data_IF_289385366917
#
_entry.id   IF_289385366917
#
_cell.length_a   1.000
_cell.length_b   1.000
_cell.length_c   1.000
_cell.angle_alpha   90.00
_cell.angle_beta   90.00
_cell.angle_gamma   90.00
#
_symmetry.space_group_name_H-M   'P 1'
#
loop_
_entity.id
_entity.type
_entity.pdbx_description
1 polymer ?
#
# COMPACT_ATOMS: atom_id res chain seq x y z
N UNK A 1 -13.50 38.25 31.82
CA UNK A 1 -12.42 39.29 32.15
C UNK A 1 -11.04 38.76 32.67
N UNK A 2 -11.61 38.93 34.21
CA UNK A 2 -10.52 38.64 35.32
C UNK A 2 -9.97 37.28 35.00
N UNK A 3 -10.65 36.38 35.30
CA UNK A 3 -9.92 34.92 34.65
C UNK A 3 -8.29 35.11 33.35
N UNK A 4 -9.53 35.50 31.98
CA UNK A 4 -8.57 36.03 30.97
C UNK A 4 -7.34 36.99 31.44
N UNK A 5 -7.67 37.98 32.27
CA UNK A 5 -6.28 39.16 32.86
C UNK A 5 -5.19 38.36 33.46
N UNK A 6 -6.00 37.21 34.45
CA UNK A 6 -4.75 36.97 35.67
C UNK A 6 -4.50 35.81 34.69
N UNK A 7 -4.26 35.09 33.52
CA UNK A 7 -3.52 33.93 33.22
C UNK A 7 -3.41 34.29 31.87
N UNK A 8 -1.81 35.25 31.68
CA UNK A 8 -0.95 36.06 30.99
C UNK A 8 0.52 35.75 31.66
N UNK A 9 1.75 36.18 30.20
CA UNK A 9 2.99 36.44 29.95
C UNK A 9 2.50 37.77 29.70
N UNK A 10 3.84 38.52 30.55
CA UNK A 10 4.10 39.99 29.49
C UNK A 10 5.80 40.26 29.92
N UNK A 11 5.72 40.42 29.16
CA UNK A 11 7.13 41.58 28.89
C UNK A 11 6.92 42.76 29.70
N UNK A 12 7.78 43.19 30.41
CA UNK A 12 7.81 44.30 31.89
C UNK A 12 8.50 45.38 31.35
N UNK A 13 10.33 45.26 31.30
CA UNK A 13 11.33 46.02 30.91
C UNK A 13 12.21 45.44 30.63
N UNK A 14 13.24 46.36 30.60
CA UNK A 14 15.12 45.88 30.29
C UNK A 14 15.61 46.32 31.39
N UNK A 15 16.73 45.37 32.55
CA UNK A 15 17.29 45.84 33.30
C UNK A 15 18.72 45.72 32.36
N UNK A 16 19.75 46.67 32.74
CA UNK A 16 20.92 46.74 32.66
C UNK A 16 22.34 46.54 33.65
N UNK A 17 22.23 45.35 33.39
CA UNK A 17 23.20 44.82 35.06
C UNK A 17 24.58 44.43 33.99
N UNK A 18 25.61 45.23 34.17
CA UNK A 18 27.01 45.23 33.67
C UNK A 18 27.03 45.50 32.46
N UNK A 19 27.61 44.88 31.64
CA UNK A 19 28.00 45.32 29.92
C UNK A 19 26.49 44.37 29.27
N UNK A 20 25.40 43.75 30.41
CA UNK A 20 24.57 43.04 29.41
C UNK A 20 23.40 43.28 29.90
N UNK A 21 22.18 43.81 28.73
CA UNK A 21 20.69 43.73 28.81
C UNK A 21 20.09 42.63 29.15
N UNK A 22 19.28 42.40 30.51
CA UNK A 22 17.91 41.47 30.50
C UNK A 22 16.74 41.71 30.56
N UNK A 23 16.04 41.22 30.11
CA UNK A 23 14.56 41.37 29.87
C UNK A 23 13.83 41.05 30.58
N UNK A 24 13.15 41.79 31.42
CA UNK A 24 12.18 41.29 32.68
C UNK A 24 10.88 40.89 32.02
N UNK A 25 10.33 39.55 32.51
CA UNK A 25 9.15 38.96 31.96
C UNK A 25 8.45 38.71 33.36
N UNK A 26 7.10 39.11 33.15
CA UNK A 26 6.27 39.07 34.38
C UNK A 26 5.22 37.74 34.04
N UNK A 27 5.50 36.45 34.78
CA UNK A 27 4.90 35.05 34.31
C UNK A 27 3.83 35.10 35.25
N UNK A 28 2.77 35.06 34.67
CA UNK A 28 1.07 34.77 35.82
C UNK A 28 0.36 33.94 35.09
N UNK A 29 1.19 32.54 34.48
CA UNK A 29 0.26 32.25 34.28
C UNK A 29 -0.05 30.64 35.30
N UNK A 30 -1.77 30.29 35.67
CA UNK A 30 -1.96 29.70 36.79
C UNK A 30 -1.82 28.49 36.80
N UNK A 31 -0.87 27.94 37.98
CA UNK A 31 -0.66 26.41 37.80
C UNK A 31 -1.52 25.51 38.95
N UNK A 32 -1.80 26.18 39.91
CA UNK A 32 -2.98 25.79 40.83
C UNK A 32 -4.57 26.23 41.05
N UNK A 33 -5.07 25.80 41.74
CA UNK A 33 -6.61 26.17 41.94
C UNK A 33 -6.48 27.47 43.07
N UNK A 34 -5.33 27.83 43.65
CA UNK A 34 -5.14 28.44 44.57
C UNK A 34 -4.38 29.41 44.05
N UNK A 35 -4.30 29.44 42.88
CA UNK A 35 -3.84 30.91 41.89
C UNK A 35 -4.70 31.27 40.92
N UNK A 36 -5.91 30.47 40.89
CA UNK A 36 -7.22 30.93 40.47
C UNK A 36 -8.18 31.74 41.47
N UNK A 37 -8.17 31.30 42.81
CA UNK A 37 -8.84 31.89 43.59
C UNK A 37 -8.34 33.33 44.40
N UNK A 38 -7.15 33.29 44.26
CA UNK A 38 -6.36 34.98 43.96
C UNK A 38 -6.55 36.16 43.32
N UNK A 39 -7.30 35.28 41.93
CA UNK A 39 -7.29 36.67 41.33
C UNK A 39 -8.11 37.74 42.01
N UNK A 40 -8.19 38.88 41.71
CA UNK A 40 -9.03 39.83 42.03
C UNK A 40 -10.04 40.48 40.90
N UNK A 41 -11.27 40.78 41.30
CA UNK A 41 -12.48 40.65 40.41
C UNK A 41 -12.72 42.41 40.19
N UNK A 42 -11.84 42.93 41.88
CA UNK A 42 -12.63 44.17 41.80
C UNK A 42 -12.07 44.90 43.57
N UNK A 43 -12.40 45.84 44.12
CA UNK A 43 -12.24 46.07 45.28
C UNK A 43 -13.90 46.45 45.79
N UNK A 44 -14.23 46.46 46.53
CA UNK A 44 -15.92 46.64 47.42
C UNK A 44 -16.00 48.32 48.12
N UNK A 45 -16.77 48.50 48.40
CA UNK A 45 -16.95 49.66 48.87
C UNK A 45 -16.09 50.03 49.55
N UNK A 46 -15.53 49.49 50.94
CA UNK A 46 -15.03 49.53 51.61
C UNK A 46 -13.34 49.68 51.54
N UNK A 47 -12.91 49.31 50.13
CA UNK A 47 -11.70 49.44 49.89
C UNK A 47 -11.03 48.29 50.14
N UNK A 48 -11.91 47.16 49.99
CA UNK A 48 -10.75 45.84 50.64
C UNK A 48 -11.09 45.20 49.08
N UNK A 49 -9.89 44.60 48.89
CA UNK A 49 -9.99 43.68 47.45
C UNK A 49 -10.82 42.75 47.21
N UNK A 50 -11.49 42.37 46.50
CA UNK A 50 -12.51 41.38 46.36
C UNK A 50 -11.97 39.87 45.24
N UNK A 51 -11.39 38.69 46.05
CA UNK A 51 -11.09 37.67 45.08
C UNK A 51 -12.28 36.91 44.48
N UNK A 52 -11.99 36.21 43.44
CA UNK A 52 -12.32 35.32 43.62
C UNK A 52 -12.80 33.94 44.10
N UNK A 53 -12.26 33.51 44.97
CA UNK A 53 -12.45 32.33 46.19
C UNK A 53 -13.25 33.29 46.95
N UNK A 54 -13.56 34.34 47.05
CA UNK A 54 -14.42 35.24 48.34
C UNK A 54 -15.89 34.81 47.76
N UNK A 55 -16.32 34.64 46.47
CA UNK A 55 -17.67 35.10 46.12
C UNK A 55 -17.94 33.68 44.81
N UNK A 56 -16.98 32.63 44.52
CA UNK A 56 -17.02 31.32 43.91
C UNK A 56 -15.81 30.60 44.65
N UNK A 57 -16.42 29.05 44.69
CA UNK A 57 -15.65 27.89 45.34
C UNK A 57 -14.62 27.45 43.84
N UNK A 58 -14.03 26.81 43.76
CA UNK A 58 -12.90 26.95 42.88
C UNK A 58 -12.43 25.00 42.78
N UNK A 59 -13.08 24.35 42.15
CA UNK A 59 -13.05 22.66 42.37
C UNK A 59 -11.95 22.69 40.51
N UNK A 60 -11.01 21.49 40.74
CA UNK A 60 -11.13 20.83 39.80
C UNK A 60 -11.92 20.00 39.04
N UNK A 61 -12.49 19.66 38.07
CA UNK A 61 -13.64 18.71 37.20
C UNK A 61 -13.16 18.02 36.27
N UNK A 62 -14.03 17.27 36.12
CA UNK A 62 -13.24 16.85 34.70
C UNK A 62 -13.94 17.34 33.44
N UNK A 63 -13.23 17.20 32.42
CA UNK A 63 -13.63 18.17 31.27
C UNK A 63 -14.32 17.37 30.49
N UNK A 64 -15.48 18.11 29.51
CA UNK A 64 -16.49 17.34 29.04
C UNK A 64 -16.47 16.20 28.28
N UNK A 65 -16.63 14.99 28.34
CA UNK A 65 -16.14 14.19 27.71
C UNK A 65 -16.89 14.45 26.78
N UNK A 66 -15.88 14.04 24.82
CA UNK A 66 -16.65 14.38 23.62
C UNK A 66 -15.98 12.89 22.61
N UNK A 67 -15.43 12.14 23.74
CA UNK A 67 -15.21 10.48 22.99
C UNK A 67 -14.76 9.19 23.88
N UNK A 68 -15.25 8.27 23.27
CA UNK A 68 -15.14 7.03 24.13
C UNK A 68 -14.14 6.38 23.55
N UNK A 69 -13.36 5.20 24.06
CA UNK A 69 -12.97 4.13 23.36
C UNK A 69 -13.05 2.72 24.23
N UNK A 70 -13.35 1.95 23.35
CA UNK A 70 -13.87 0.34 24.09
C UNK A 70 -13.04 -0.66 23.28
N UNK A 71 -12.69 -1.99 24.03
CA UNK A 71 -11.97 -2.83 23.25
C UNK A 71 -13.02 -4.47 24.32
N UNK A 72 -12.77 -5.50 23.05
CA UNK A 72 -13.96 -6.43 23.12
C UNK A 72 -15.22 -6.59 23.67
N UNK A 73 -16.48 -5.43 23.80
CA UNK A 73 -17.17 -5.19 24.73
C UNK A 73 -16.94 -5.10 26.07
N UNK A 74 -16.11 -5.63 26.76
CA UNK A 74 -15.87 -5.55 27.92
C UNK A 74 -15.57 -4.40 28.75
N UNK A 75 -15.76 -3.31 27.95
CA UNK A 75 -15.31 -1.87 28.90
C UNK A 75 -14.74 -0.96 28.34
N UNK A 76 -14.91 0.35 28.95
CA UNK A 76 -14.11 1.31 28.37
C UNK A 76 -12.52 1.26 28.49
N UNK A 77 -11.70 1.84 27.93
CA UNK A 77 -10.14 1.82 27.70
C UNK A 77 -9.65 3.10 27.27
N UNK A 78 -8.41 3.25 27.46
CA UNK A 78 -7.93 4.25 26.75
C UNK A 78 -6.90 3.85 25.62
N UNK A 79 -6.99 4.56 24.34
CA UNK A 79 -6.91 4.69 23.40
C UNK A 79 -5.51 5.73 23.02
N UNK A 80 -4.62 5.30 22.41
CA UNK A 80 -3.66 5.57 21.85
C UNK A 80 -3.61 5.54 19.74
N UNK A 81 -3.33 6.61 18.87
CA UNK A 81 -2.74 6.37 17.59
C UNK A 81 -1.60 7.40 17.80
N UNK A 82 -1.18 6.64 16.86
CA UNK A 82 0.34 6.89 16.43
C UNK A 82 0.06 7.33 14.87
N UNK A 83 0.43 8.54 14.29
CA UNK A 83 0.44 8.81 12.73
C UNK A 83 1.52 9.13 12.74
N UNK A 84 1.61 8.66 11.33
CA UNK A 84 3.15 8.78 10.62
C UNK A 84 3.32 10.06 9.87
N UNK A 85 4.61 10.91 10.03
CA UNK A 85 4.54 12.24 9.05
C UNK A 85 4.85 11.60 7.73
N UNK A 86 4.23 12.20 7.44
CA UNK A 86 4.31 12.70 5.65
C UNK A 86 5.29 12.65 4.59
N UNK A 87 5.84 11.88 3.93
CA UNK A 87 6.97 11.13 3.47
C UNK A 87 8.05 9.90 4.13
N UNK A 88 7.81 9.60 5.04
CA UNK A 88 8.57 8.74 6.28
C UNK A 88 8.07 7.22 5.48
N UNK A 89 8.77 6.28 5.99
CA UNK A 89 8.48 5.21 5.49
C UNK A 89 7.48 4.15 6.86
N UNK A 90 6.53 3.63 6.17
CA UNK A 90 5.93 3.28 6.92
C UNK A 90 6.42 2.15 7.98
N UNK A 91 6.32 1.11 7.17
CA UNK A 91 7.10 -0.06 7.67
C UNK A 91 8.05 0.33 9.30
N UNK A 92 9.39 0.99 8.44
CA UNK A 92 10.35 1.46 9.60
C UNK A 92 9.95 2.45 10.81
N UNK A 93 8.91 2.86 10.34
CA UNK A 93 7.96 3.86 11.60
C UNK A 93 7.46 2.93 12.47
N UNK A 94 6.47 2.54 12.16
CA UNK A 94 5.93 1.01 12.52
C UNK A 94 6.65 0.03 13.87
N UNK A 95 8.25 -0.38 12.90
CA UNK A 95 9.16 -1.09 14.29
C UNK A 95 9.62 -0.45 14.98
N UNK A 96 10.11 0.54 14.52
CA UNK A 96 10.50 2.11 15.22
C UNK A 96 9.73 2.18 16.85
N UNK A 97 8.20 2.43 16.35
CA UNK A 97 6.92 2.64 17.23
C UNK A 97 6.73 1.48 18.08
N UNK A 98 6.71 -0.44 17.75
CA UNK A 98 6.85 -1.05 18.50
C UNK A 98 8.40 -1.64 19.68
N UNK A 99 9.24 -0.99 19.05
CA UNK A 99 10.86 -1.17 19.61
C UNK A 99 10.74 -0.35 20.90
N UNK A 100 9.93 0.92 20.57
CA UNK A 100 9.63 1.86 21.71
C UNK A 100 8.44 1.42 22.84
N UNK A 101 7.59 1.37 22.32
CA UNK A 101 6.36 0.28 23.20
C UNK A 101 6.93 -0.47 24.32
N UNK A 102 7.84 -1.49 23.81
CA UNK A 102 8.29 -2.40 24.19
C UNK A 102 9.57 -2.06 25.27
N UNK A 103 9.68 -1.42 25.18
CA UNK A 103 11.21 -0.04 25.84
C UNK A 103 10.56 0.41 26.99
N UNK A 104 9.03 0.68 27.01
CA UNK A 104 8.29 1.14 27.81
C UNK A 104 7.11 0.46 28.59
N UNK A 105 6.94 -0.99 28.07
CA UNK A 105 6.53 -1.90 29.08
C UNK A 105 7.14 -2.02 30.41
N UNK A 106 8.40 -2.01 30.43
CA UNK A 106 8.71 -2.10 32.18
C UNK A 106 8.36 -0.35 33.24
N UNK A 107 8.04 0.14 32.29
CA UNK A 107 8.07 1.62 33.27
C UNK A 107 6.27 1.91 33.09
N UNK A 108 5.37 0.66 32.91
CA UNK A 108 4.12 0.63 33.42
C UNK A 108 3.53 0.42 34.63
N UNK A 109 2.69 0.79 35.18
CA UNK A 109 1.92 0.40 35.95
C UNK A 109 1.88 -0.92 36.30
N UNK A 110 1.44 -1.56 37.34
CA UNK A 110 1.00 -2.93 37.67
C UNK A 110 -0.50 -2.75 36.81
N UNK A 111 -0.96 -3.86 36.38
CA UNK A 111 -2.01 -4.01 35.44
C UNK A 111 -2.21 -3.33 34.35
N UNK A 112 -1.30 -2.49 33.88
CA UNK A 112 -1.60 -1.93 32.92
C UNK A 112 -0.64 -2.77 31.57
N UNK A 113 -1.57 -3.08 30.64
CA UNK A 113 -1.52 -3.25 29.05
C UNK A 113 -1.29 -2.46 27.99
N UNK A 114 -0.01 -2.85 27.14
CA UNK A 114 -0.65 -2.16 25.89
C UNK A 114 -1.19 -3.07 24.86
N UNK A 115 -2.37 -3.47 24.50
CA UNK A 115 -2.96 -3.79 23.38
C UNK A 115 -3.09 -3.18 21.95
N UNK A 116 -2.07 -3.99 20.92
CA UNK A 116 -2.51 -3.47 19.77
C UNK A 116 -3.51 -3.84 18.98
N UNK A 117 -4.35 -2.77 18.98
CA UNK A 117 -5.68 -3.29 18.14
C UNK A 117 -5.64 -3.08 16.98
N UNK A 118 -4.43 -1.95 15.92
CA UNK A 118 -4.65 -1.92 14.75
C UNK A 118 -2.83 -1.87 14.02
N UNK A 119 -2.49 -2.50 13.03
CA UNK A 119 -1.27 -2.77 12.91
C UNK A 119 -1.00 -3.15 11.49
N UNK A 120 -0.59 -1.59 10.68
CA UNK A 120 -0.75 -1.79 9.18
C UNK A 120 0.52 -2.90 8.82
N UNK A 121 1.85 -2.94 9.88
CA UNK A 121 2.76 -3.94 9.10
C UNK A 121 2.38 -5.07 8.60
N UNK A 122 0.90 -5.52 9.31
CA UNK A 122 0.94 -7.28 9.10
C UNK A 122 -0.07 -6.86 7.10
N UNK A 123 -0.55 -5.83 6.89
CA UNK A 123 -1.14 -6.20 5.65
C UNK A 123 0.22 -5.85 4.60
N UNK A 124 1.04 -5.15 4.99
CA UNK A 124 2.25 -4.50 4.23
C UNK A 124 3.24 -6.27 4.13
N UNK A 125 3.63 -6.79 5.68
CA UNK A 125 4.03 -7.88 5.15
C UNK A 125 3.40 -9.00 3.96
N UNK A 126 2.20 -9.16 4.45
CA UNK A 126 1.22 -9.76 3.90
C UNK A 126 1.47 -9.64 2.16
N UNK A 127 1.33 -8.61 1.76
CA UNK A 127 1.48 -7.81 0.34
C UNK A 127 2.41 -8.23 0.27
N UNK A 128 3.86 -7.92 0.99
CA UNK A 128 5.08 -8.05 0.35
C UNK A 128 5.70 -9.66 0.28
N UNK A 129 4.88 -10.91 0.88
CA UNK A 129 5.32 -12.32 1.36
C UNK A 129 4.51 -12.56 -0.32
N UNK A 130 2.92 -11.90 -0.17
CA UNK A 130 1.80 -12.67 -1.67
C UNK A 130 2.75 -12.27 -2.63
N UNK A 131 3.56 -11.08 -3.16
CA UNK A 131 4.12 -10.57 -4.35
C UNK A 131 5.65 -11.48 -4.49
N UNK A 132 6.44 -11.65 -3.48
CA UNK A 132 7.39 -12.52 -3.45
C UNK A 132 7.37 -13.84 -3.87
N UNK A 133 6.18 -14.62 -3.52
CA UNK A 133 6.35 -15.81 -3.99
C UNK A 133 5.39 -15.54 -5.44
N UNK A 134 4.48 -14.65 -5.52
CA UNK A 134 4.14 -14.69 -6.80
C UNK A 134 5.39 -14.41 -7.97
N UNK A 135 6.26 -13.89 -7.97
CA UNK A 135 7.63 -13.45 -8.63
C UNK A 135 8.60 -14.82 -8.92
N UNK A 136 8.70 -15.48 -7.51
CA UNK A 136 9.45 -16.52 -8.06
C UNK A 136 8.75 -17.84 -8.61
N UNK A 137 7.04 -17.72 -8.75
CA UNK A 137 6.46 -18.57 -9.31
C UNK A 137 6.44 -17.94 -10.26
N UNK A 138 6.07 -16.53 -11.31
CA UNK A 138 6.72 -16.58 -12.21
C UNK A 138 7.87 -16.45 -12.86
N UNK A 139 9.08 -16.35 -12.09
CA UNK A 139 11.04 -16.86 -12.94
C UNK A 139 10.27 -18.47 -12.92
N UNK A 140 9.89 -19.16 -12.42
CA UNK A 140 9.89 -20.63 -12.04
C UNK A 140 9.13 -21.00 -13.46
N UNK A 141 7.81 -20.43 -13.53
CA UNK A 141 6.86 -20.59 -15.09
C UNK A 141 7.87 -20.23 -16.10
N UNK A 142 8.46 -18.60 -16.24
CA UNK A 142 9.19 -18.69 -17.15
C UNK A 142 10.67 -19.29 -17.13
N UNK A 143 11.31 -19.99 -16.37
CA UNK A 143 12.00 -21.30 -16.45
C UNK A 143 11.46 -22.21 -17.36
N UNK A 144 10.59 -23.11 -16.66
CA UNK A 144 9.73 -23.96 -17.52
C UNK A 144 9.36 -23.90 -18.56
N UNK A 145 9.14 -22.69 -19.13
CA UNK A 145 8.79 -22.17 -20.58
C UNK A 145 9.72 -21.83 -21.32
N UNK A 146 11.27 -21.49 -21.04
CA UNK A 146 12.52 -21.57 -21.98
C UNK A 146 12.89 -22.51 -21.94
N UNK A 147 13.09 -24.15 -21.30
CA UNK A 147 13.36 -24.90 -21.36
C UNK A 147 12.70 -25.46 -22.09
N UNK A 148 11.25 -25.74 -21.91
CA UNK A 148 10.58 -26.12 -23.21
C UNK A 148 10.29 -25.54 -23.80
N UNK A 149 10.59 -24.67 -24.59
CA UNK A 149 11.08 -24.04 -26.31
C UNK A 149 12.44 -23.82 -26.47
N UNK A 150 13.34 -23.71 -26.27
CA UNK A 150 14.95 -24.07 -26.26
C UNK A 150 15.14 -25.62 -26.16
N UNK A 151 14.79 -25.81 -25.87
CA UNK A 151 15.12 -27.63 -25.39
C UNK A 151 16.64 -27.70 -25.05
N UNK A 152 17.42 -26.58 -24.61
CA UNK A 152 18.45 -26.79 -23.98
C UNK A 152 19.06 -25.79 -22.70
N UNK A 153 19.25 -26.61 -21.76
CA UNK A 153 19.48 -25.77 -20.44
C UNK A 153 19.69 -24.92 -19.87
N UNK A 154 20.92 -25.26 -20.96
CA UNK A 154 22.60 -23.73 -20.57
C UNK A 154 22.22 -22.70 -21.61
N UNK A 155 21.29 -22.74 -22.08
CA UNK A 155 20.87 -21.71 -23.36
C UNK A 155 19.73 -20.73 -22.02
N UNK A 156 18.54 -21.61 -21.34
CA UNK A 156 17.49 -21.25 -21.09
C UNK A 156 18.34 -20.69 -19.67
N UNK A 157 19.30 -20.67 -19.11
CA UNK A 157 19.81 -20.61 -17.58
C UNK A 157 20.24 -18.85 -18.17
N UNK A 158 20.61 -18.62 -19.04
CA UNK A 158 20.92 -17.46 -19.44
C UNK A 158 19.62 -15.86 -19.54
N UNK A 159 18.82 -16.98 -20.41
CA UNK A 159 17.32 -16.13 -19.66
C UNK A 159 16.91 -16.11 -18.86
N UNK A 160 17.07 -16.63 -17.85
CA UNK A 160 16.77 -16.95 -16.66
C UNK A 160 17.53 -16.16 -15.29
N UNK A 161 18.98 -15.97 -15.64
CA UNK A 161 19.61 -15.15 -15.23
C UNK A 161 19.43 -13.65 -15.12
N UNK A 162 18.91 -13.21 -16.77
CA UNK A 162 18.73 -11.60 -17.00
C UNK A 162 17.88 -11.53 -16.32
N UNK A 163 16.71 -11.95 -15.92
CA UNK A 163 14.88 -11.12 -15.00
C UNK A 163 15.86 -10.97 -13.75
N UNK A 164 16.60 -11.32 -12.73
CA UNK A 164 16.70 -11.18 -11.28
C UNK A 164 17.62 -9.97 -11.71
N UNK A 165 18.80 -9.89 -12.56
CA UNK A 165 19.66 -8.69 -12.58
C UNK A 165 18.56 -7.58 -12.80
N UNK A 166 18.08 -7.67 -13.97
CA UNK A 166 17.16 -6.32 -14.49
C UNK A 166 16.53 -6.13 -13.34
N UNK A 167 15.56 -6.68 -12.56
CA UNK A 167 14.94 -6.43 -11.35
C UNK A 167 15.90 -5.89 -10.34
N UNK A 168 16.96 -6.18 -10.30
CA UNK A 168 18.03 -5.94 -9.08
C UNK A 168 18.62 -4.33 -9.44
N UNK A 169 18.69 -4.01 -10.84
CA UNK A 169 19.08 -3.06 -11.44
C UNK A 169 18.16 -1.81 -10.79
N UNK A 170 16.84 -2.30 -11.18
CA UNK A 170 15.85 -1.25 -11.39
C UNK A 170 15.32 -1.16 -10.13
N UNK A 171 15.81 -2.04 -8.67
CA UNK A 171 15.88 -1.86 -7.13
C UNK A 171 16.99 -0.89 -6.70
N UNK A 172 18.49 -0.77 -7.77
CA UNK A 172 19.37 -0.03 -7.30
C UNK A 172 18.78 1.65 -7.35
N UNK A 173 18.53 1.54 -8.90
CA UNK A 173 17.71 3.03 -9.04
C UNK A 173 16.58 3.60 -8.12
N UNK A 174 15.94 3.02 -7.85
CA UNK A 174 14.66 2.99 -6.86
C UNK A 174 15.40 3.50 -5.54
N UNK A 175 16.56 2.89 -5.08
CA UNK A 175 16.98 3.47 -3.89
C UNK A 175 18.03 4.33 -3.94
N UNK A 176 18.70 4.81 -4.75
CA UNK A 176 19.14 6.43 -4.93
C UNK A 176 18.49 7.58 -5.68
N UNK A 177 17.21 7.23 -5.73
CA UNK A 177 16.26 8.26 -5.86
C UNK A 177 15.33 8.30 -4.66
N UNK A 178 15.33 7.20 -3.47
CA UNK A 178 14.88 7.67 -2.62
C UNK A 178 13.46 6.74 -2.78
N UNK A 179 13.08 6.32 -3.51
CA UNK A 179 11.54 5.60 -4.16
C UNK A 179 11.46 4.05 -3.13
N UNK A 180 10.36 4.43 -2.42
CA UNK A 180 10.01 3.18 -1.14
C UNK A 180 9.12 1.86 -2.01
N UNK A 181 9.77 1.15 -1.66
CA UNK A 181 9.10 -0.27 -2.43
C UNK A 181 7.61 -0.09 -1.33
N UNK A 182 6.28 -0.75 -3.08
CA UNK A 182 5.27 -0.94 -2.67
C UNK A 182 4.36 -1.56 -3.33
N UNK A 183 3.13 -2.17 -3.31
CA UNK A 183 2.51 -3.27 -3.37
C UNK A 183 2.21 -2.65 -5.22
N UNK A 184 2.15 -1.23 -5.70
CA UNK A 184 2.03 -0.69 -7.16
C UNK A 184 3.46 -0.96 -7.77
N UNK A 185 4.32 -0.67 -7.11
CA UNK A 185 6.04 -0.72 -7.66
C UNK A 185 6.22 -2.14 -7.79
N UNK A 186 6.18 -2.81 -7.10
CA UNK A 186 6.08 -4.50 -6.73
C UNK A 186 4.98 -4.69 -8.42
N UNK A 187 3.85 -4.78 -8.58
CA UNK A 187 3.33 -4.96 -9.58
C UNK A 187 3.93 -4.18 -11.03
N UNK A 188 4.44 -3.39 -11.01
CA UNK A 188 5.30 -2.54 -12.11
C UNK A 188 6.32 -3.48 -12.36
N UNK A 189 6.79 -4.34 -11.37
CA UNK A 189 7.97 -5.50 -11.82
C UNK A 189 7.80 -6.31 -12.34
N UNK A 190 6.03 -6.78 -11.57
CA UNK A 190 5.72 -8.42 -12.49
C UNK A 190 5.35 -7.98 -14.00
N UNK A 191 4.71 -7.06 -14.10
CA UNK A 191 4.70 -6.79 -15.63
C UNK A 191 5.75 -6.89 -16.39
N UNK A 192 6.77 -5.99 -15.33
CA UNK A 192 7.81 -6.22 -16.57
C UNK A 192 8.71 -7.02 -17.08
N UNK A 193 8.32 -8.61 -16.08
CA UNK A 193 9.08 -10.01 -16.28
C UNK A 193 8.66 -10.31 -17.61
N UNK A 194 7.43 -10.08 -17.85
CA UNK A 194 6.79 -11.33 -19.11
C UNK A 194 7.56 -10.41 -20.55
N UNK A 195 8.01 -9.09 -20.45
CA UNK A 195 8.57 -8.41 -21.31
C UNK A 195 10.10 -8.32 -21.68
N UNK A 196 10.87 -8.72 -20.40
CA UNK A 196 12.29 -8.57 -19.91
C UNK A 196 12.64 -10.13 -20.79
N UNK A 197 11.85 -10.52 -20.96
CA UNK A 197 12.23 -12.37 -21.22
C UNK A 197 12.74 -12.43 -22.56
N UNK A 198 11.41 -11.72 -23.46
CA UNK A 198 11.74 -11.68 -25.08
C UNK A 198 12.66 -11.33 -25.57
N UNK A 199 14.11 -10.34 -24.74
CA UNK A 199 14.75 -9.82 -25.24
C UNK A 199 15.94 -10.66 -25.14
N UNK A 200 15.95 -11.67 -24.21
CA UNK A 200 16.60 -12.78 -24.11
C UNK A 200 16.30 -14.04 -24.96
N UNK A 201 15.22 -13.84 -25.20
CA UNK A 201 14.75 -15.66 -25.78
C UNK A 201 14.84 -15.37 -27.04
N UNK A 202 15.06 -14.07 -27.67
CA UNK A 202 14.68 -13.64 -29.45
C UNK A 202 16.70 -13.76 -29.58
N UNK A 203 17.52 -12.84 -28.61
CA UNK A 203 18.84 -13.53 -28.81
C UNK A 203 19.31 -15.09 -29.27
N UNK A 204 18.69 -15.52 -27.86
CA UNK A 204 19.36 -17.08 -27.69
C UNK A 204 18.54 -18.11 -28.92
N UNK A 205 17.60 -17.51 -29.32
CA UNK A 205 16.89 -18.35 -30.62
C UNK A 205 17.71 -17.76 -32.09
N UNK A 206 18.18 -16.71 -32.03
CA UNK A 206 18.78 -16.39 -33.36
C UNK A 206 20.26 -17.34 -33.32
N UNK A 207 20.71 -17.27 -31.98
CA UNK A 207 22.17 -17.90 -31.86
C UNK A 207 21.81 -19.13 -32.11
N UNK A 208 21.07 -19.93 -31.97
CA UNK A 208 20.66 -21.45 -32.19
C UNK A 208 20.93 -21.58 -33.24
N UNK A 209 19.82 -20.60 -34.48
CA UNK A 209 19.88 -20.36 -35.69
C UNK A 209 20.98 -20.49 -36.51
N UNK A 210 21.92 -19.59 -35.92
CA UNK A 210 23.47 -19.86 -36.32
C UNK A 210 24.17 -21.09 -36.12
N UNK A 211 24.09 -21.77 -35.04
CA UNK A 211 24.67 -22.92 -34.28
C UNK A 211 24.10 -24.24 -34.94
N UNK A 212 23.05 -24.22 -35.82
CA UNK A 212 22.27 -25.09 -36.48
C UNK A 212 23.16 -25.17 -38.24
N UNK A 213 23.24 -24.57 -38.28
CA UNK A 213 24.24 -23.53 -39.01
C UNK A 213 25.88 -24.40 -39.80
N UNK A 214 26.37 -23.72 -38.51
CA UNK A 214 27.48 -23.38 -38.26
C UNK A 214 27.74 -23.90 -36.92
N UNK A 215 28.74 -25.55 -36.85
CA UNK A 215 29.26 -25.93 -35.53
C UNK A 215 29.92 -25.00 -34.59
N UNK A 216 29.89 -25.02 -33.31
CA UNK A 216 30.62 -23.80 -32.85
C UNK A 216 31.81 -24.52 -31.60
N UNK A 217 32.29 -24.16 -32.07
CA UNK A 217 33.94 -24.62 -31.76
C UNK A 217 34.68 -23.45 -30.74
N UNK A 218 35.46 -23.53 -29.99
CA UNK A 218 36.67 -22.39 -29.08
C UNK A 218 36.46 -21.13 -29.96
N UNK A 219 37.18 -21.81 -31.11
CA UNK A 219 37.80 -20.37 -32.05
C UNK A 219 36.62 -19.44 -32.66
N UNK A 220 35.15 -20.00 -32.91
CA UNK A 220 34.10 -19.10 -33.81
C UNK A 220 33.16 -18.83 -33.06
N UNK A 221 33.57 -19.37 -31.60
CA UNK A 221 32.40 -19.04 -30.95
C UNK A 221 31.94 -17.44 -30.42
N UNK A 222 33.04 -16.80 -30.38
CA UNK A 222 32.62 -15.08 -30.14
C UNK A 222 32.12 -14.73 -31.42
N UNK A 223 32.61 -14.99 -32.79
CA UNK A 223 32.39 -14.33 -34.06
C UNK A 223 31.16 -14.78 -34.11
N UNK A 224 30.50 -16.30 -33.59
CA UNK A 224 28.93 -16.43 -34.27
C UNK A 224 28.00 -15.51 -33.31
N UNK A 225 27.99 -15.70 -31.76
CA UNK A 225 27.70 -14.91 -30.76
C UNK A 225 27.63 -13.47 -31.24
N UNK A 226 28.47 -12.82 -31.79
CA UNK A 226 28.76 -11.05 -32.34
C UNK A 226 27.65 -11.16 -33.42
N UNK A 227 27.72 -12.28 -34.44
CA UNK A 227 27.08 -12.17 -35.37
C UNK A 227 25.45 -12.04 -35.56
N UNK A 228 24.93 -13.06 -34.31
CA UNK A 228 23.79 -13.12 -33.85
C UNK A 228 23.06 -12.01 -33.11
N UNK A 229 23.91 -11.31 -32.09
CA UNK A 229 23.87 -10.35 -31.44
C UNK A 229 23.56 -9.60 -32.88
N UNK A 230 24.29 -8.93 -33.41
CA UNK A 230 24.29 -7.68 -34.43
C UNK A 230 23.10 -7.98 -35.55
N UNK A 231 22.59 -8.80 -34.87
CA UNK A 231 21.55 -9.14 -36.24
C UNK A 231 20.05 -8.77 -35.99
N UNK A 232 20.06 -9.44 -34.70
CA UNK A 232 19.15 -9.16 -33.50
C UNK A 232 18.80 -7.87 -32.59
N UNK A 233 19.96 -7.37 -32.59
CA UNK A 233 20.33 -6.76 -31.17
C UNK A 233 19.59 -5.12 -30.98
N UNK A 234 19.84 -4.56 -32.61
CA UNK A 234 19.06 -3.27 -32.93
C UNK A 234 17.49 -3.36 -32.47
N UNK A 235 17.03 -4.48 -33.42
CA UNK A 235 15.65 -4.26 -33.76
C UNK A 235 15.32 -4.73 -32.08
N UNK A 236 15.63 -5.54 -31.34
CA UNK A 236 15.43 -5.72 -29.79
C UNK A 236 15.43 -4.48 -28.68
N UNK A 237 16.78 -4.06 -29.20
CA UNK A 237 16.97 -2.85 -28.63
C UNK A 237 15.49 -1.79 -28.54
N UNK A 238 15.75 -1.47 -29.81
CA UNK A 238 14.65 -0.33 -30.14
C UNK A 238 13.05 -0.82 -29.39
N UNK A 239 12.45 -2.08 -29.91
CA UNK A 239 11.74 -2.51 -29.21
C UNK A 239 11.07 -2.20 -27.93
N UNK A 240 11.99 -2.72 -26.91
CA UNK A 240 12.23 -2.54 -25.79
C UNK A 240 11.89 -1.33 -25.28
N UNK A 241 12.86 -0.45 -26.27
CA UNK A 241 12.59 0.89 -25.49
C UNK A 241 11.79 1.64 -26.05
N UNK A 242 10.35 1.52 -27.31
CA UNK A 242 9.69 1.54 -27.70
C UNK A 242 8.58 1.59 -26.74
N UNK A 243 8.79 0.22 -26.13
CA UNK A 243 7.47 -0.11 -24.71
C UNK A 243 8.09 0.20 -23.41
N UNK A 244 9.79 0.97 -23.32
CA UNK A 244 9.74 1.83 -22.06
C UNK A 244 9.10 3.00 -22.33
N UNK A 245 9.00 3.76 -23.50
CA UNK A 245 8.65 5.09 -24.16
C UNK A 245 6.93 5.10 -23.73
N UNK A 246 6.52 4.26 -24.24
CA UNK A 246 4.90 3.76 -23.97
C UNK A 246 4.34 4.51 -22.95
N UNK A 247 5.25 3.94 -21.61
CA UNK A 247 5.10 3.98 -20.38
C UNK A 247 4.77 5.88 -19.59
N UNK A 248 5.88 6.60 -20.55
CA UNK A 248 5.49 8.04 -20.42
C UNK A 248 4.50 8.85 -20.04
N UNK A 249 3.21 8.51 -20.68
CA UNK A 249 2.29 8.93 -20.50
C UNK A 249 1.56 8.79 -19.38
N UNK A 250 2.19 7.97 -18.07
CA UNK A 250 1.79 7.61 -17.13
C UNK A 250 1.88 8.76 -16.26
N UNK A 251 3.26 9.50 -15.98
CA UNK A 251 4.12 10.26 -15.28
C UNK A 251 3.24 11.35 -15.52
N UNK A 252 2.70 11.72 -16.65
CA UNK A 252 1.47 12.96 -16.94
C UNK A 252 0.36 13.16 -15.65
N UNK A 253 -0.19 11.92 -14.81
CA UNK A 253 -1.33 11.48 -14.28
C UNK A 253 -0.94 12.78 -12.91
N UNK A 254 -1.74 13.22 -12.78
CA UNK A 254 -1.56 14.52 -11.41
C UNK A 254 -2.56 13.85 -10.53
N UNK A 255 -2.84 14.42 -9.15
CA UNK A 255 -3.82 14.42 -8.58
C UNK A 255 -3.72 12.59 -7.72
N UNK A 256 -4.45 11.81 -7.14
CA UNK A 256 -4.67 11.11 -6.97
C UNK A 256 -4.19 9.39 -7.75
N UNK A 257 -4.61 9.69 -9.31
CA UNK A 257 -3.87 8.82 -9.70
C UNK A 257 -2.45 8.47 -10.04
N UNK A 258 -1.64 9.83 -10.37
CA UNK A 258 -0.69 10.24 -10.29
C UNK A 258 0.36 9.71 -8.93
N UNK A 259 -0.41 9.88 -8.11
CA UNK A 259 0.26 9.15 -6.57
C UNK A 259 0.26 8.02 -6.87
N UNK A 260 -1.08 6.96 -7.34
CA UNK A 260 -0.93 5.87 -7.27
C UNK A 260 0.03 4.77 -8.41
N UNK A 261 -0.28 5.41 -9.66
CA UNK A 261 0.41 5.04 -11.02
C UNK A 261 1.94 5.35 -11.30
N UNK A 262 2.03 6.51 -10.37
CA UNK A 262 3.84 7.03 -10.83
C UNK A 262 5.11 5.63 -10.01
N UNK A 263 4.36 4.90 -8.76
CA UNK A 263 5.60 4.01 -8.50
C UNK A 263 5.43 2.89 -9.36
N UNK A 264 4.50 2.35 -10.07
CA UNK A 264 4.07 1.05 -10.75
C UNK A 264 4.78 1.57 -12.30
N UNK A 265 4.78 2.87 -13.11
CA UNK A 265 5.31 3.66 -14.12
C UNK A 265 6.74 3.75 -13.84
N UNK A 266 7.11 3.93 -12.85
CA UNK A 266 8.65 3.96 -12.12
C UNK A 266 9.74 2.99 -12.19
N UNK A 267 8.68 1.84 -11.99
CA UNK A 267 9.46 0.57 -11.25
C UNK A 267 9.66 -0.34 -12.61
N UNK A 268 8.75 -0.35 -13.54
CA UNK A 268 8.15 -0.88 -14.93
C UNK A 268 9.48 -0.11 -16.38
N UNK A 269 9.38 1.16 -15.75
CA UNK A 269 10.14 1.70 -16.79
C UNK A 269 11.87 1.14 -16.26
N UNK A 270 12.47 1.54 -14.84
CA UNK A 270 13.75 1.17 -14.94
C UNK A 270 13.86 -0.12 -15.36
N UNK A 271 13.25 -1.19 -15.30
CA UNK A 271 13.07 -2.91 -15.39
C UNK A 271 12.99 -2.77 -16.80
N UNK A 272 12.57 -2.29 -17.64
CA UNK A 272 12.42 -2.44 -18.94
C UNK A 272 13.26 -1.55 -19.64
N UNK A 273 14.10 -0.65 -19.22
CA UNK A 273 15.45 -0.30 -19.57
C UNK A 273 16.57 -0.71 -19.42
N UNK A 274 17.13 -1.49 -18.09
CA UNK A 274 17.85 -2.53 -17.61
C UNK A 274 17.26 -3.11 -18.17
N UNK A 275 16.22 -4.23 -18.94
CA UNK A 275 16.60 -5.21 -19.78
C UNK A 275 17.06 -4.94 -21.00
N UNK A 276 16.74 -3.78 -21.81
CA UNK A 276 17.10 -3.33 -22.91
C UNK A 276 18.67 -3.27 -22.89
N UNK A 277 19.04 -2.49 -21.89
CA UNK A 277 20.53 -2.96 -21.96
C UNK A 277 21.40 -3.85 -21.41
N UNK A 278 20.64 -4.67 -21.16
CA UNK A 278 21.49 -6.02 -20.39
C UNK A 278 21.06 -6.82 -21.62
N UNK A 279 19.91 -6.66 -22.49
CA UNK A 279 20.11 -7.75 -23.51
C UNK A 279 20.90 -7.42 -24.61
N UNK A 280 21.77 -6.24 -24.80
CA UNK A 280 22.49 -5.84 -25.77
C UNK A 280 24.04 -5.90 -25.61
N UNK A 281 24.06 -6.04 -24.14
CA UNK A 281 25.64 -6.39 -23.49
C UNK A 281 25.55 -7.61 -22.74
N UNK A 282 24.81 -7.99 -21.92
CA UNK A 282 25.39 -9.09 -20.86
C UNK A 282 25.00 -10.47 -21.41
N UNK A 283 23.63 -10.13 -22.71
CA UNK A 283 23.35 -11.53 -22.95
C UNK A 283 23.89 -11.96 -23.71
N UNK A 284 24.44 -11.88 -24.82
CA UNK A 284 25.77 -11.79 -25.79
C UNK A 284 26.55 -12.64 -25.05
N UNK A 285 27.56 -11.78 -23.62
CA UNK A 285 28.39 -12.03 -22.94
C UNK A 285 28.40 -13.85 -23.18
N UNK A 286 27.15 -13.61 -22.14
CA UNK A 286 26.10 -14.91 -21.02
C UNK A 286 26.20 -16.27 -22.29
N UNK A 287 25.46 -15.36 -23.46
CA UNK A 287 25.53 -16.55 -24.88
C UNK A 287 27.09 -17.53 -24.84
N UNK A 288 28.05 -16.27 -24.99
CA UNK A 288 29.37 -16.95 -25.06
C UNK A 288 29.79 -17.65 -24.50
N UNK A 289 29.71 -17.34 -23.08
CA UNK A 289 30.26 -18.75 -21.70
C UNK A 289 29.17 -19.97 -21.74
N UNK A 290 27.70 -19.95 -20.97
CA UNK A 290 27.22 -20.70 -21.26
C UNK A 290 26.57 -21.62 -22.47
N UNK A 291 26.31 -21.31 -23.45
CA UNK A 291 25.74 -22.23 -25.00
C UNK A 291 27.17 -22.66 -25.21
N UNK A 292 27.22 -24.02 -24.97
CA UNK A 292 27.76 -24.86 -25.48
C UNK A 292 27.38 -26.06 -26.10
N UNK A 293 27.81 -26.86 -26.74
CA UNK A 293 27.48 -28.46 -27.04
C UNK A 293 26.48 -28.30 -28.25
N UNK A 294 26.14 -29.47 -28.88
CA UNK A 294 24.76 -29.46 -29.81
C UNK A 294 23.65 -28.90 -29.67
N UNK A 295 23.02 -28.14 -30.21
CA UNK A 295 21.64 -27.65 -30.03
C UNK A 295 21.05 -28.34 -30.58
N UNK A 296 19.86 -29.25 -30.27
CA UNK A 296 18.66 -29.39 -30.90
C UNK A 296 17.87 -28.65 -31.76
N UNK A 297 17.71 -28.88 -33.21
CA UNK A 297 16.91 -28.30 -34.19
C UNK A 297 15.97 -28.42 -33.30
N UNK A 298 15.02 -26.69 -33.57
CA UNK A 298 13.24 -26.39 -33.75
C UNK A 298 12.90 -27.53 -34.29
N UNK A 299 12.90 -28.05 -35.39
CA UNK A 299 11.99 -28.94 -36.43
C UNK A 299 12.01 -30.13 -35.31
N UNK A 300 12.62 -30.44 -34.44
CA UNK A 300 12.61 -31.87 -33.24
C UNK A 300 11.86 -31.80 -32.38
N UNK A 301 11.46 -30.19 -31.56
CA UNK A 301 11.06 -30.12 -30.41
C UNK A 301 9.63 -30.66 -30.81
N UNK A 302 9.15 -31.54 -30.19
CA UNK A 302 7.26 -31.72 -30.00
C UNK A 302 6.37 -30.31 -30.14
N UNK A 303 6.75 -29.40 -28.70
CA UNK A 303 6.28 -28.81 -28.50
C UNK A 303 5.89 -27.40 -29.65
N UNK A 304 7.23 -27.28 -30.51
CA UNK A 304 7.24 -26.59 -31.65
C UNK A 304 6.70 -27.29 -32.99
N UNK A 305 6.81 -28.33 -32.81
CA UNK A 305 5.68 -29.08 -34.17
C UNK A 305 4.65 -29.23 -33.70
N UNK A 306 4.38 -29.36 -32.44
CA UNK A 306 2.20 -29.29 -32.51
C UNK A 306 1.88 -27.46 -32.57
N UNK A 307 2.89 -26.38 -32.18
CA UNK A 307 2.31 -25.46 -32.48
C UNK A 307 2.78 -24.82 -34.04
N UNK A 308 3.69 -25.44 -34.55
CA UNK A 308 3.47 -24.88 -35.69
C UNK A 308 2.78 -25.56 -36.97
N UNK A 309 2.14 -27.12 -36.28
CA UNK A 309 0.90 -27.65 -36.88
C UNK A 309 -0.31 -27.10 -36.39
N UNK A 310 -0.38 -26.30 -35.44
CA UNK A 310 -1.95 -25.58 -35.43
C UNK A 310 -1.89 -24.45 -35.81
N UNK A 311 -0.93 -23.17 -36.12
CA UNK A 311 -0.27 -22.29 -36.31
C UNK A 311 -0.28 -21.96 -38.06
N UNK A 312 0.14 -23.24 -38.63
CA UNK A 312 0.16 -23.40 -40.62
C UNK A 312 -1.06 -23.49 -40.74
N UNK A 313 -2.04 -24.12 -41.14
CA UNK A 313 -2.96 -23.99 -41.36
C UNK A 313 -4.31 -22.97 -41.22
N UNK A 314 -3.79 -22.00 -39.98
CA UNK A 314 -4.80 -21.04 -39.56
C UNK A 314 -4.06 -20.03 -40.86
N UNK A 315 -2.84 -19.60 -40.68
CA UNK A 315 -1.52 -18.96 -41.39
C UNK A 315 -2.00 -19.10 -43.00
N UNK A 316 -2.43 -20.10 -43.90
CA UNK A 316 -2.31 -20.44 -44.86
C UNK A 316 -4.11 -19.95 -45.22
N UNK A 317 -4.84 -20.24 -44.56
CA UNK A 317 -6.43 -19.74 -44.29
C UNK A 317 -6.44 -18.02 -44.66
N UNK A 318 -5.56 -17.42 -43.62
CA UNK A 318 -5.65 -16.46 -43.70
C UNK A 318 -4.91 -15.52 -44.77
N UNK A 319 -4.16 -16.00 -44.99
CA UNK A 319 -3.24 -15.43 -46.41
C UNK A 319 -4.26 -15.68 -47.75
N UNK A 320 -5.00 -16.89 -47.90
CA UNK A 320 -5.82 -17.54 -48.91
C UNK A 320 -7.04 -16.14 -48.89
N UNK A 321 -7.69 -15.83 -47.80
CA UNK A 321 -8.49 -15.09 -47.86
C UNK A 321 -8.08 -13.20 -47.20
N UNK A 322 -7.36 -12.49 -47.57
CA UNK A 322 -6.55 -11.51 -46.48
C UNK A 322 -7.79 -10.27 -46.75
N UNK A 323 -8.56 -10.42 -47.62
CA UNK A 323 -9.68 -9.24 -47.42
C UNK A 323 -10.70 -9.87 -46.52
N UNK A 324 -11.22 -10.98 -46.80
CA UNK A 324 -12.27 -11.66 -45.38
C UNK A 324 -11.35 -11.59 -43.88
N UNK A 325 -10.13 -11.54 -43.69
CA UNK A 325 -9.62 -11.44 -42.85
C UNK A 325 -9.59 -10.01 -42.26
N UNK A 326 -9.43 -8.97 -42.98
CA UNK A 326 -9.59 -7.57 -42.58
C UNK A 326 -10.98 -7.24 -42.25
N UNK A 327 -11.59 -7.79 -43.04
CA UNK A 327 -13.42 -7.81 -42.54
C UNK A 327 -13.62 -8.40 -41.04
N UNK A 328 -13.30 -9.23 -40.47
CA UNK A 328 -13.09 -9.95 -39.84
C UNK A 328 -13.39 -9.15 -38.68
N UNK A 329 -11.85 -8.67 -38.80
CA UNK A 329 -11.09 -8.08 -37.82
C UNK A 329 -11.72 -6.55 -37.41
N UNK A 330 -11.98 -5.87 -38.52
CA UNK A 330 -13.18 -4.71 -38.18
C UNK A 330 -14.47 -5.25 -37.60
N UNK A 331 -15.16 -6.23 -37.97
CA UNK A 331 -16.26 -6.84 -37.34
C UNK A 331 -16.25 -6.64 -36.05
N UNK A 332 -15.07 -7.79 -35.56
CA UNK A 332 -14.58 -7.80 -34.26
C UNK A 332 -14.14 -6.78 -33.17
N UNK A 333 -13.84 -5.98 -33.75
CA UNK A 333 -13.70 -4.44 -33.23
C UNK A 333 -14.83 -3.45 -32.85
N UNK A 334 -15.95 -3.63 -34.15
CA UNK A 334 -17.48 -2.75 -33.56
C UNK A 334 -17.92 -3.47 -32.84
N UNK A 335 -17.92 -4.68 -32.83
CA UNK A 335 -18.64 -5.31 -31.90
C UNK A 335 -17.87 -5.39 -30.38
N UNK A 336 -17.03 -5.43 -30.35
CA UNK A 336 -16.01 -5.25 -29.19
C UNK A 336 -16.17 -4.14 -28.90
N UNK A 337 -17.17 -2.75 -29.05
CA UNK A 337 -17.11 -1.46 -28.49
C UNK A 337 -18.72 -1.62 -27.90
N UNK A 338 -19.48 -2.94 -28.24
CA UNK A 338 -21.30 -2.62 -27.64
C UNK A 338 -20.86 -3.16 -26.44
N UNK A 339 -19.79 -3.73 -25.35
CA UNK A 339 -20.17 -3.80 -24.20
C UNK A 339 -18.87 -2.98 -23.49
N UNK A 340 -18.77 -2.13 -24.02
CA UNK A 340 -17.99 -0.99 -23.31
C UNK A 340 -18.76 -0.15 -22.62
N UNK A 341 -20.37 0.01 -22.93
CA UNK A 341 -20.75 0.89 -22.29
C UNK A 341 -21.82 0.17 -21.06
N UNK A 342 -21.29 -1.12 -20.76
CA UNK A 342 -21.88 -2.28 -20.27
C UNK A 342 -20.95 -2.09 -18.74
N UNK A 343 -19.58 -1.84 -18.95
CA UNK A 343 -18.60 -2.47 -18.05
C UNK A 343 -19.07 -1.11 -17.51
N UNK A 344 -19.20 -1.44 -15.93
CA UNK A 344 -19.48 -0.59 -14.87
C UNK A 344 -18.13 0.14 -14.75
N UNK A 345 -17.80 1.27 -13.59
CA UNK A 345 -16.89 1.98 -13.35
C UNK A 345 -16.54 1.88 -11.93
N UNK A 346 -15.29 1.73 -11.68
CA UNK A 346 -15.19 1.96 -10.15
C UNK A 346 -13.86 2.72 -10.10
N UNK A 347 -13.35 3.21 -8.61
CA UNK A 347 -12.21 4.18 -8.90
C UNK A 347 -11.39 2.89 -8.29
N UNK A 348 -11.30 2.33 -7.04
CA UNK A 348 -10.60 1.27 -6.98
C UNK A 348 -11.12 -0.21 -6.60
N UNK A 349 -10.74 -1.15 -6.76
CA UNK A 349 -11.11 -2.68 -7.20
C UNK A 349 -11.26 -3.22 -5.35
N UNK A 350 -12.34 -3.64 -5.12
CA UNK A 350 -12.46 -3.91 -3.46
C UNK A 350 -11.22 -4.79 -3.04
N UNK A 351 -10.67 -4.39 -2.05
CA UNK A 351 -9.20 -4.49 -1.45
C UNK A 351 -9.79 -5.79 -0.40
N UNK A 352 -9.09 -6.86 0.00
CA UNK A 352 -9.40 -7.18 1.09
C UNK A 352 -7.75 -7.23 1.36
N UNK A 353 -8.21 -6.50 2.95
CA UNK A 353 -7.21 -5.83 3.77
C UNK A 353 -6.78 -7.15 4.79
N UNK A 354 -7.98 -7.86 5.00
CA UNK A 354 -7.62 -9.11 6.34
C UNK A 354 -8.50 -8.64 7.30
N UNK A 355 -8.84 -7.45 7.40
CA UNK A 355 -9.30 -7.25 8.64
C UNK A 355 -10.59 -6.13 8.30
N UNK A 356 -11.39 -5.70 9.19
CA UNK A 356 -12.90 -5.20 8.89
C UNK A 356 -12.70 -3.93 9.90
N UNK A 357 -13.68 -2.97 9.27
CA UNK A 357 -13.76 -1.98 10.13
C UNK A 357 -15.13 -1.78 10.13
N UNK A 358 -16.26 -1.56 10.77
CA UNK A 358 -17.50 -1.40 11.45
C UNK A 358 -17.52 0.25 11.31
N UNK A 359 -18.76 0.83 10.87
CA UNK A 359 -18.51 2.66 10.82
C UNK A 359 -20.68 2.52 10.53
N UNK A 360 -21.17 2.00 11.67
CA UNK A 360 -22.50 2.73 11.43
C UNK A 360 -22.84 4.07 11.94
N UNK A 361 -24.14 4.28 11.42
CA UNK A 361 -24.54 5.67 11.81
C UNK A 361 -25.25 5.54 12.79
N UNK A 362 -25.62 6.47 13.87
CA UNK A 362 -26.89 6.62 14.48
C UNK A 362 -27.61 7.86 14.28
N UNK A 363 -29.00 7.87 14.76
CA UNK A 363 -29.42 9.38 15.10
C UNK A 363 -28.86 10.55 15.31
N UNK A 364 -29.14 11.43 14.75
CA UNK A 364 -28.30 12.66 15.28
C UNK A 364 -29.13 13.26 16.63
N UNK A 365 -27.75 13.74 17.69
CA UNK A 365 -28.39 14.23 18.99
C UNK A 365 -28.57 13.04 19.92
N UNK A 366 -27.56 11.82 19.76
CA UNK A 366 -27.37 10.90 20.54
C UNK A 366 -26.17 11.42 21.59
N UNK A 367 -26.81 10.76 23.12
CA UNK A 367 -25.93 11.14 24.05
C UNK A 367 -24.53 10.28 23.96
N UNK A 368 -23.42 10.85 24.42
CA UNK A 368 -22.62 10.00 24.79
C UNK A 368 -22.54 9.05 25.79
N UNK A 369 -23.62 8.67 26.62
CA UNK A 369 -23.83 7.93 27.21
C UNK A 369 -24.58 6.36 26.33
N UNK A 370 -25.60 6.48 25.92
CA UNK A 370 -26.18 5.70 24.91
C UNK A 370 -25.00 5.43 23.50
N UNK A 371 -24.39 6.19 23.09
CA UNK A 371 -23.25 5.90 22.49
C UNK A 371 -22.05 4.83 22.92
N UNK A 372 -22.03 5.45 24.14
CA UNK A 372 -20.83 3.91 24.75
C UNK A 372 -21.78 2.94 25.17
N UNK A 373 -23.14 3.11 25.36
CA UNK A 373 -23.73 1.42 25.59
C UNK A 373 -23.55 0.42 23.99
N UNK A 374 -24.32 1.34 22.89
CA UNK A 374 -24.35 1.05 21.61
C UNK A 374 -22.72 0.43 21.50
N UNK A 375 -21.80 1.06 21.57
CA UNK A 375 -20.44 0.59 21.00
C UNK A 375 -20.47 -0.40 22.03
N UNK A 376 -20.21 -0.83 23.31
CA UNK A 376 -20.12 -1.82 24.14
C UNK A 376 -20.81 -3.15 23.49
N UNK A 377 -22.33 -2.90 23.03
CA UNK A 377 -23.14 -4.01 22.69
C UNK A 377 -23.03 -4.47 21.64
N UNK A 378 -22.41 -3.56 20.42
CA UNK A 378 -21.96 -3.80 18.76
C UNK A 378 -20.84 -4.85 19.36
N UNK A 379 -19.87 -4.03 20.21
CA UNK A 379 -18.54 -4.29 19.68
C UNK A 379 -17.89 -6.22 20.67
N UNK A 380 -19.22 -6.53 21.49
CA UNK A 380 -19.23 -7.34 22.26
C UNK A 380 -20.27 -8.62 21.18
N UNK A 381 -21.17 -8.60 20.57
CA UNK A 381 -21.99 -9.57 19.66
C UNK A 381 -20.61 -9.66 18.66
N UNK A 382 -19.91 -8.77 17.87
CA UNK A 382 -18.90 -9.12 17.00
C UNK A 382 -17.98 -9.50 17.59
N UNK A 383 -16.96 -9.18 18.75
CA UNK A 383 -16.65 -10.64 19.13
C UNK A 383 -17.29 -12.23 19.65
N UNK A 384 -18.15 -12.27 19.60
CA UNK A 384 -18.93 -13.89 19.87
C UNK A 384 -18.49 -14.72 18.44
N UNK A 385 -18.14 -13.80 17.30
CA UNK A 385 -17.86 -14.26 16.28
C UNK A 385 -16.28 -15.30 16.48
N UNK A 386 -16.12 -16.95 15.58
CA UNK A 386 -15.05 -17.28 15.88
C UNK A 386 -13.65 -16.80 15.16
N UNK A 387 -13.90 -16.45 14.26
CA UNK A 387 -12.55 -15.29 13.15
C UNK A 387 -12.19 -14.12 13.99
N UNK A 388 -12.71 -13.89 14.63
CA UNK A 388 -12.17 -12.49 15.67
C UNK A 388 -11.95 -12.92 16.23
N UNK A 389 -10.25 -11.74 15.86
CA UNK A 389 -9.40 -11.32 16.99
C UNK A 389 -9.43 -10.48 18.14
N UNK A 390 -9.84 -9.35 17.32
CA UNK A 390 -9.88 -8.36 18.83
C UNK A 390 -11.02 -7.50 18.23
N UNK A 391 -11.83 -6.67 19.01
CA UNK A 391 -12.94 -5.56 18.49
C UNK A 391 -12.54 -4.67 19.43
N UNK A 392 -11.87 -3.23 18.16
CA UNK A 392 -12.05 -2.23 19.50
C UNK A 392 -12.33 -1.21 18.12
N UNK A 393 -13.09 -0.54 19.34
CA UNK A 393 -14.27 0.66 19.13
C UNK A 393 -14.23 1.63 19.62
N UNK A 394 -14.45 3.09 18.73
CA UNK A 394 -14.44 4.69 19.09
C UNK A 394 -15.22 5.38 18.68
N UNK A 395 -16.21 6.29 19.36
CA UNK A 395 -16.93 7.20 19.16
C UNK A 395 -16.49 8.69 19.51
N UNK A 396 -16.84 9.28 18.75
CA UNK A 396 -16.81 10.91 19.16
C UNK A 396 -15.02 10.79 18.77
N UNK A 397 -14.63 12.24 19.35
CA UNK A 397 -13.35 12.63 18.89
C UNK A 397 -12.64 13.27 20.22
N UNK A 398 -11.56 13.01 19.78
CA UNK A 398 -10.15 13.07 20.77
C UNK A 398 -9.72 14.54 20.68
N UNK A 399 -9.01 15.19 21.41
CA UNK A 399 -8.01 16.57 21.29
C UNK A 399 -6.96 16.06 20.59
N UNK A 400 -6.78 15.63 19.73
CA UNK A 400 -5.64 14.92 18.75
C UNK A 400 -5.81 15.49 16.99
N UNK A 401 -4.98 15.08 16.31
CA UNK A 401 -4.72 15.23 15.24
C UNK A 401 -5.67 13.98 14.37
N UNK A 402 -6.26 13.35 14.95
CA UNK A 402 -7.31 12.19 14.47
C UNK A 402 -8.83 12.93 13.80
N UNK A 403 -9.34 12.39 13.01
CA UNK A 403 -10.59 12.63 12.35
C UNK A 403 -11.70 12.89 13.47
N UNK A 404 -11.72 14.39 14.07
CA UNK A 404 -13.03 14.75 14.42
C UNK A 404 -14.53 14.21 14.29
N UNK A 405 -14.60 12.83 14.29
CA UNK A 405 -15.80 12.15 14.18
C UNK A 405 -17.41 12.96 15.32
N UNK A 406 -18.37 12.91 15.13
CA UNK A 406 -19.13 13.39 15.80
C UNK A 406 -19.90 12.28 16.44
N UNK A 407 -20.49 12.15 17.60
CA UNK A 407 -20.89 11.71 18.39
C UNK A 407 -21.49 9.98 17.83
N UNK A 408 -22.73 10.46 16.45
CA UNK A 408 -23.72 9.86 15.45
C UNK A 408 -22.49 8.52 15.18
N UNK A 409 -21.35 8.99 15.10
CA UNK A 409 -20.64 7.72 13.98
C UNK A 409 -19.94 7.13 14.88
N UNK A 410 -19.87 5.81 14.68
CA UNK A 410 -19.03 5.04 15.47
C UNK A 410 -17.74 4.14 14.36
N UNK A 411 -17.10 4.31 14.91
CA UNK A 411 -15.37 3.66 14.32
C UNK A 411 -15.27 2.01 15.15
N UNK A 412 -15.29 0.97 14.82
CA UNK A 412 -14.71 -0.32 15.05
C UNK A 412 -14.18 -0.79 14.58
N UNK A 413 -12.54 -0.78 14.66
CA UNK A 413 -11.61 -1.84 13.71
C UNK A 413 -11.84 -3.56 13.81
N UNK A 414 -12.17 -4.59 13.78
CA UNK A 414 -12.32 -5.58 14.02
C UNK A 414 -11.06 -6.09 13.23
N UNK A 415 -10.08 -7.27 13.50
CA UNK A 415 -8.89 -7.79 13.88
C UNK A 415 -9.58 -9.31 13.68
N UNK A 416 -9.22 -9.78 12.43
CA UNK A 416 -9.37 -11.09 12.31
C UNK A 416 -8.59 -12.33 12.48
N UNK A 417 -8.68 -13.29 12.51
CA UNK A 417 -7.88 -14.52 12.75
C UNK A 417 -7.23 -14.60 10.98
N UNK A 418 -5.95 -15.65 11.32
CA UNK A 418 -5.03 -15.48 9.97
C UNK A 418 -5.99 -16.60 9.24
N UNK A 419 -5.88 -16.27 7.51
CA UNK A 419 -7.73 -17.35 7.16
C UNK A 419 -7.64 -19.25 7.53
N UNK A 420 -6.24 -19.48 7.89
CA UNK A 420 -6.12 -20.95 7.93
C UNK A 420 -7.02 -21.37 9.36
N UNK A 421 -7.12 -20.17 10.03
CA UNK A 421 -8.31 -20.72 11.34
C UNK A 421 -9.74 -20.17 11.29
N UNK A 422 -9.96 -20.11 9.85
CA UNK A 422 -11.47 -19.46 9.53
C UNK A 422 -12.13 -20.89 9.58
N UNK A 423 -13.94 -21.11 10.03
CA UNK A 423 -14.82 -22.25 9.70
C UNK A 423 -14.14 -22.49 8.27
N UNK A 424 -14.69 -23.50 7.73
CA UNK A 424 -14.57 -23.85 6.62
C UNK A 424 -15.75 -23.62 5.60
N UNK A 425 -15.39 -22.72 4.68
CA UNK A 425 -16.07 -22.40 3.58
C UNK A 425 -16.43 -20.75 3.77
N UNK A 426 -16.54 -20.30 5.06
CA UNK A 426 -16.31 -18.77 5.30
C UNK A 426 -15.36 -18.05 4.70
N UNK A 427 -16.07 -17.06 3.85
CA UNK A 427 -15.75 -15.39 3.61
C UNK A 427 -15.57 -14.21 4.23
N UNK A 428 -15.25 -13.46 3.38
CA UNK A 428 -15.03 -11.89 4.19
C UNK A 428 -16.80 -11.73 3.78
N UNK A 429 -17.15 -11.81 2.90
CA UNK A 429 -18.68 -11.06 2.34
C UNK A 429 -19.98 -12.04 3.20
N UNK A 430 -19.42 -13.47 3.27
CA UNK A 430 -20.26 -14.02 4.65
C UNK A 430 -20.02 -13.50 6.00
N UNK A 431 -18.85 -13.53 6.23
CA UNK A 431 -18.43 -12.75 7.17
C UNK A 431 -19.41 -11.50 7.56
N UNK A 432 -19.46 -10.42 6.70
CA UNK A 432 -20.04 -9.42 7.04
C UNK A 432 -21.63 -9.31 7.02
N UNK A 433 -22.35 -10.50 6.20
CA UNK A 433 -23.68 -10.83 6.38
C UNK A 433 -23.86 -11.38 7.41
N UNK A 434 -22.61 -12.16 8.53
CA UNK A 434 -23.27 -12.62 9.33
C UNK A 434 -23.33 -11.97 10.54
N UNK A 435 -22.50 -10.77 11.08
CA UNK A 435 -22.35 -9.40 11.31
C UNK A 435 -23.38 -8.51 11.36
N UNK A 436 -23.91 -8.43 10.05
CA UNK A 436 -25.08 -7.58 10.19
C UNK A 436 -26.51 -8.07 10.62
N UNK A 437 -26.36 -9.56 10.88
CA UNK A 437 -27.29 -10.54 11.46
C UNK A 437 -27.40 -9.97 12.67
N UNK A 438 -26.43 -10.01 13.08
CA UNK A 438 -25.74 -10.33 14.64
C UNK A 438 -26.12 -8.51 15.36
N UNK A 439 -25.50 -7.97 14.80
CA UNK A 439 -26.02 -6.14 15.39
C UNK A 439 -27.07 -5.91 14.42
N UNK A 440 -27.70 -5.89 15.29
CA UNK A 440 -29.50 -5.31 14.83
C UNK A 440 -30.20 -4.41 15.66
N UNK A 441 -29.99 -3.12 15.87
CA UNK A 441 -30.53 -2.32 16.71
C UNK A 441 -31.15 -1.41 15.68
N UNK A 442 -32.27 -1.16 16.43
CA UNK A 442 -33.38 0.28 15.59
C UNK A 442 -32.36 1.38 15.94
N UNK A 443 -32.74 2.16 15.04
CA UNK A 443 -31.71 3.12 14.39
C UNK A 443 -30.33 3.36 14.29
N UNK A 444 -30.26 1.93 14.23
CA UNK A 444 -28.43 2.36 13.79
C UNK A 444 -28.51 1.94 12.42
N UNK A 445 -27.84 2.30 11.49
CA UNK A 445 -27.46 1.49 10.12
C UNK A 445 -26.14 1.29 10.14
N UNK A 446 -25.97 -0.01 9.86
CA UNK A 446 -24.63 -0.80 9.35
C UNK A 446 -24.10 -0.10 8.23
N UNK A 447 -22.31 -0.19 8.19
CA UNK A 447 -21.60 0.09 7.18
C UNK A 447 -20.59 -0.89 7.25
N UNK A 448 -19.94 -1.72 6.84
CA UNK A 448 -19.44 -2.82 6.58
C UNK A 448 -17.92 -2.50 5.72
N UNK A 449 -16.82 -1.83 5.62
CA UNK A 449 -16.30 -1.16 5.12
C UNK A 449 -14.69 -1.79 5.30
N UNK A 450 -13.67 -1.77 4.57
CA UNK A 450 -12.24 -1.82 4.70
C UNK A 450 -11.63 -0.60 5.48
N UNK A 451 -10.34 -0.54 6.17
CA UNK A 451 -9.71 0.77 7.23
C UNK A 451 -9.27 1.40 5.56
N UNK A 452 -8.38 0.61 5.36
CA UNK A 452 -7.42 1.67 4.19
C UNK A 452 -8.22 1.68 2.85
N UNK A 453 -8.45 1.45 2.34
CA UNK A 453 -9.87 1.39 0.94
C UNK A 453 -10.89 2.50 1.44
N UNK A 454 -11.56 2.53 2.63
CA UNK A 454 -12.38 3.47 3.16
C UNK A 454 -11.23 4.59 3.80
N UNK A 455 -10.25 5.53 4.14
CA UNK A 455 -9.65 6.07 4.13
C UNK A 455 -9.49 6.86 2.44
N UNK A 456 -8.58 5.68 1.63
CA UNK A 456 -8.36 6.74 0.27
C UNK A 456 -9.59 7.19 -0.20
N UNK A 457 -10.83 6.19 0.10
CA UNK A 457 -12.13 6.94 -0.69
C UNK A 457 -12.25 8.46 -0.12
N UNK A 458 -12.59 8.40 1.47
CA UNK A 458 -12.74 10.01 1.96
C UNK A 458 -11.61 10.78 1.88
N UNK A 459 -10.68 11.08 1.24
CA UNK A 459 -9.72 11.70 0.89
C UNK A 459 -10.10 11.80 -0.63
N UNK A 460 -10.23 11.09 -1.23
CA UNK A 460 -10.65 11.36 -3.28
C UNK A 460 -12.02 11.98 -2.75
N UNK A 461 -12.85 12.29 -2.49
CA UNK A 461 -14.11 12.54 -1.98
C UNK A 461 -14.28 13.54 -1.38
N UNK A 462 -13.16 13.94 -0.60
CA UNK A 462 -12.74 15.47 0.20
C UNK A 462 -13.80 14.73 1.73
N UNK A 463 -14.13 15.50 2.19
CA UNK A 463 -14.45 15.87 3.79
C UNK A 463 -16.07 16.20 3.43
N UNK A 464 -17.13 15.29 3.33
CA UNK A 464 -17.96 15.93 3.46
C UNK A 464 -18.91 16.35 4.83
N UNK A 465 -18.70 17.61 4.36
CA UNK A 465 -18.86 18.63 5.97
C UNK A 465 -20.73 18.34 5.78
#
# INVERSE_FOLDING_TARGET
>A
IALQKGNKETGASVVEMAEAEYMVTATGYIQSVSDIEKIPLGINEQGTPLRIGDVATVNLGPQMRRGIAELNGEGEVVGGVVVMRFGENAQQTINGVKEKLESLKSSLPEGVEIVPVYDRSKLIDRAVDNLWSKLLEELAVVAIVCVAFLFHLRSSIVAVVTLPLGILVSFIIMYMQGINANIMSLGGIAIAIGAMTDGAIVMIENMHKHMEKTPLTDENRWQIVAKAASEVGPALFFSLLIITVSFLPVFILEAQEGRMFSPLAYTKTYAMAASAGLAITLVPVLMGYFIRGKVVSEKKNPLNRLLIAIYMPVLKQVMKFPKSTIVAAILVTIVGFWPVDKIGSEFIPPLDEGDLMYMPTTYPGISIGKARELLQQTDKLIRTVPEVETVFGKVGRAETATDPAPLTMIETFIQLKPREQWREGVTTESLKAEFDKLVKFPGLTNAWVMPIKTRIDMLATGIKT
#
